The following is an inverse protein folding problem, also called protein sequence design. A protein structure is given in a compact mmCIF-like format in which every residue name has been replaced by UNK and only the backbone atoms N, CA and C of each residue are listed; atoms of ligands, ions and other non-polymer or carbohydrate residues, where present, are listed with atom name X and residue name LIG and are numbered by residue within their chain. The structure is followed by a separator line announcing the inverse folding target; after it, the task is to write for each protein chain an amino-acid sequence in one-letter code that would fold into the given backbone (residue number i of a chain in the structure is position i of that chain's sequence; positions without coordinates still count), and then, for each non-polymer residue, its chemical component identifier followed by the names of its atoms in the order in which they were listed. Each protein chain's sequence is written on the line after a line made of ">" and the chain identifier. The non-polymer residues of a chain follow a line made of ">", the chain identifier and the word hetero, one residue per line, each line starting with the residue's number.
data_IF_518177457623
#
_entry.id   IF_518177457623
#
_cell.length_a   1.000
_cell.length_b   1.000
_cell.length_c   1.000
_cell.angle_alpha   90.00
_cell.angle_beta   90.00
_cell.angle_gamma   90.00
#
_symmetry.space_group_name_H-M   'P 1'
#
loop_
_entity.id
_entity.type
_entity.pdbx_description
1 polymer ?
#
# COMPACT_ATOMS: atom_id res chain seq x y z
N UNK A 1 -20.55 19.26 -12.19
CA UNK A 1 -19.93 18.32 -13.06
C UNK A 1 -20.65 17.31 -13.84
N UNK A 2 -20.55 17.13 -15.40
CA UNK A 2 -21.19 16.49 -15.44
C UNK A 2 -20.82 14.72 -15.37
N UNK A 3 -21.60 14.24 -15.03
CA UNK A 3 -21.87 12.56 -14.59
C UNK A 3 -20.55 11.68 -15.51
N UNK A 4 -20.10 11.12 -15.55
CA UNK A 4 -19.22 10.33 -16.81
C UNK A 4 -20.84 9.43 -17.37
N UNK A 5 -20.82 9.03 -18.00
CA UNK A 5 -21.81 8.48 -19.32
C UNK A 5 -21.43 7.15 -18.93
N UNK A 6 -22.16 6.43 -18.53
CA UNK A 6 -22.16 4.73 -18.06
C UNK A 6 -21.38 3.96 -19.59
N UNK A 7 -20.46 4.24 -20.06
CA UNK A 7 -19.46 3.33 -20.74
C UNK A 7 -19.54 1.77 -20.38
N UNK A 8 -20.19 1.15 -21.89
CA UNK A 8 -19.81 -0.80 -21.67
C UNK A 8 -18.46 -0.85 -22.19
N UNK A 9 -17.64 -1.64 -21.11
CA UNK A 9 -16.47 -2.44 -21.76
C UNK A 9 -16.69 -3.31 -23.05
N UNK A 10 -17.63 -3.98 -22.73
CA UNK A 10 -18.43 -4.84 -24.45
C UNK A 10 -18.42 -3.61 -25.68
N UNK A 11 -18.83 -2.60 -25.07
CA UNK A 11 -18.78 -1.53 -26.76
C UNK A 11 -17.09 -1.10 -27.44
N UNK A 12 -16.22 -1.65 -26.50
CA UNK A 12 -14.80 -1.28 -27.15
C UNK A 12 -13.83 -2.56 -27.16
N UNK A 13 -14.44 -3.49 -26.45
CA UNK A 13 -13.18 -4.50 -26.11
C UNK A 13 -14.04 -6.14 -26.73
N UNK A 14 -13.95 -6.68 -27.10
CA UNK A 14 -14.65 -8.05 -27.26
C UNK A 14 -14.14 -9.25 -26.03
N UNK A 15 -14.98 -10.29 -26.22
CA UNK A 15 -15.35 -10.92 -24.78
C UNK A 15 -13.43 -12.07 -24.87
N UNK A 16 -12.93 -12.11 -25.93
CA UNK A 16 -11.76 -12.38 -26.01
C UNK A 16 -10.56 -11.33 -25.75
N UNK A 17 -10.78 -10.11 -26.03
CA UNK A 17 -9.48 -9.21 -25.87
C UNK A 17 -9.96 -9.07 -23.86
N UNK A 18 -11.33 -9.01 -23.21
CA UNK A 18 -11.40 -9.04 -22.00
C UNK A 18 -10.71 -10.16 -21.42
N UNK A 19 -10.70 -11.59 -21.91
CA UNK A 19 -9.96 -12.84 -21.05
C UNK A 19 -8.66 -12.75 -21.69
N UNK A 20 -8.20 -11.78 -22.91
CA UNK A 20 -6.42 -11.85 -22.60
C UNK A 20 -6.46 -10.83 -21.49
N UNK A 21 -6.74 -9.85 -21.92
CA UNK A 21 -5.89 -8.94 -20.85
C UNK A 21 -6.15 -9.25 -19.28
N UNK A 22 -7.14 -10.33 -18.90
CA UNK A 22 -7.62 -10.64 -17.34
C UNK A 22 -6.55 -11.53 -17.32
N UNK A 23 -5.64 -12.32 -17.97
CA UNK A 23 -5.29 -13.63 -18.20
C UNK A 23 -3.96 -13.75 -16.95
N UNK A 24 -4.17 -14.05 -15.61
CA UNK A 24 -2.93 -14.47 -14.77
C UNK A 24 -2.02 -15.15 -14.94
N UNK A 25 -0.69 -14.76 -14.86
CA UNK A 25 0.76 -15.57 -14.83
C UNK A 25 1.65 -15.35 -13.51
N UNK A 26 1.64 -16.70 -12.71
CA UNK A 26 1.95 -16.67 -11.69
C UNK A 26 3.30 -16.40 -11.43
N UNK A 27 4.24 -16.66 -12.59
CA UNK A 27 5.90 -16.24 -13.09
C UNK A 27 5.29 -14.65 -13.25
N UNK A 28 4.87 -13.66 -13.90
CA UNK A 28 5.14 -12.60 -13.95
C UNK A 28 4.91 -11.99 -12.48
N UNK A 29 4.13 -12.52 -11.84
CA UNK A 29 3.92 -12.04 -10.32
C UNK A 29 4.53 -12.30 -9.33
N UNK A 30 5.59 -13.24 -9.79
CA UNK A 30 6.75 -14.13 -9.01
C UNK A 30 7.81 -12.83 -9.13
N UNK A 31 7.91 -12.29 -10.85
CA UNK A 31 8.70 -11.30 -10.98
C UNK A 31 8.85 -10.00 -10.61
N UNK A 32 7.61 -9.11 -10.01
CA UNK A 32 7.54 -8.22 -9.25
C UNK A 32 7.48 -8.41 -8.12
N UNK A 33 7.32 -9.11 -7.38
CA UNK A 33 7.73 -9.36 -6.48
C UNK A 33 9.17 -9.44 -5.97
N UNK A 34 9.92 -10.52 -6.75
CA UNK A 34 11.46 -11.01 -6.92
C UNK A 34 11.81 -9.07 -6.87
N UNK A 35 11.34 -8.28 -7.82
CA UNK A 35 12.44 -7.21 -8.62
C UNK A 35 11.55 -6.31 -7.11
N UNK A 36 10.51 -6.22 -6.51
CA UNK A 36 10.44 -4.98 -5.51
C UNK A 36 10.78 -5.42 -4.23
N UNK A 37 11.58 -6.46 -4.24
CA UNK A 37 11.75 -7.33 -2.96
C UNK A 37 13.25 -7.29 -3.05
N UNK A 38 14.04 -7.11 -4.19
CA UNK A 38 15.43 -7.25 -4.55
C UNK A 38 15.86 -5.96 -4.43
N UNK A 39 15.19 -4.96 -4.61
CA UNK A 39 15.63 -3.64 -4.66
C UNK A 39 15.42 -2.90 -3.36
N UNK A 40 14.67 -3.55 -2.70
CA UNK A 40 14.77 -3.33 -0.46
C UNK A 40 15.76 -4.09 -0.31
N UNK A 41 16.25 -5.16 -0.40
CA UNK A 41 17.33 -5.20 -0.16
C UNK A 41 18.37 -4.98 -0.31
N UNK A 42 18.52 -4.66 -1.96
CA UNK A 42 19.83 -3.84 -2.16
C UNK A 42 20.09 -2.62 -1.71
N UNK A 43 19.35 -1.82 -1.43
CA UNK A 43 19.25 -0.91 -0.49
C UNK A 43 19.74 -0.66 0.92
N UNK A 44 19.39 -2.21 1.26
CA UNK A 44 20.03 -2.05 2.54
C UNK A 44 21.02 -2.58 2.80
N UNK A 45 21.34 -3.69 1.57
CA UNK A 45 22.72 -4.52 1.27
C UNK A 45 23.84 -3.46 1.17
N UNK A 46 23.68 -2.05 0.40
CA UNK A 46 24.42 -1.25 -0.20
C UNK A 46 24.99 -0.29 0.84
N UNK A 47 23.67 0.14 1.31
CA UNK A 47 24.07 1.30 2.93
C UNK A 47 24.79 0.76 4.21
N UNK A 48 24.45 -0.86 4.74
CA UNK A 48 25.73 -1.51 4.83
C UNK A 48 27.23 -1.41 4.83
N UNK A 49 27.20 -1.77 3.43
CA UNK A 49 28.85 -1.91 2.94
C UNK A 49 29.25 -0.83 2.72
N UNK A 50 28.43 0.39 2.61
CA UNK A 50 29.22 1.81 1.96
C UNK A 50 28.28 2.47 3.20
N UNK A 51 28.15 2.86 4.75
CA UNK A 51 27.60 3.60 5.22
C UNK A 51 27.80 4.97 4.96
N UNK A 52 27.86 5.53 3.85
CA UNK A 52 28.03 7.11 3.47
C UNK A 52 26.57 7.85 3.26
N UNK A 53 26.72 9.14 3.56
CA UNK A 53 25.67 10.15 3.43
C UNK A 53 24.66 10.04 2.06
N UNK A 54 25.36 10.21 0.63
CA UNK A 54 24.66 10.08 -0.57
C UNK A 54 24.23 8.38 -1.08
N UNK A 55 24.76 7.51 -0.09
CA UNK A 55 24.48 6.01 -0.62
C UNK A 55 23.33 6.11 0.47
N UNK A 56 22.86 6.49 1.45
CA UNK A 56 21.90 6.31 2.20
C UNK A 56 20.85 7.14 1.47
N UNK A 57 20.83 8.39 1.23
CA UNK A 57 20.21 8.96 0.45
C UNK A 57 19.40 8.32 -0.91
N UNK A 58 20.45 8.05 -1.47
CA UNK A 58 20.14 7.27 -2.85
C UNK A 58 19.40 5.81 -2.33
N UNK A 59 19.70 5.23 -1.54
CA UNK A 59 18.69 3.80 -1.24
C UNK A 59 17.87 4.44 -0.21
N UNK A 60 17.45 5.55 0.57
CA UNK A 60 16.03 6.02 0.83
C UNK A 60 15.14 6.37 -0.38
N UNK A 61 15.53 6.90 -1.68
CA UNK A 61 14.60 6.82 -2.62
C UNK A 61 13.84 5.96 -3.75
N UNK A 62 15.17 5.05 -3.44
CA UNK A 62 15.13 3.17 -3.94
C UNK A 62 13.56 3.02 -3.12
N UNK A 63 13.97 2.94 -1.34
CA UNK A 63 12.86 1.94 -0.64
C UNK A 63 11.31 3.00 -0.61
N UNK A 64 11.63 4.28 -1.07
CA UNK A 64 10.35 5.20 -0.98
C UNK A 64 9.82 4.41 -2.06
N UNK A 65 10.31 4.53 -3.36
CA UNK A 65 9.77 3.78 -4.83
C UNK A 65 8.82 2.62 -4.38
N UNK A 66 9.76 2.10 -3.41
CA UNK A 66 9.83 0.16 -3.11
C UNK A 66 8.47 0.04 -2.17
N UNK A 67 8.63 0.94 -1.36
CA UNK A 67 7.08 1.08 -0.54
C UNK A 67 6.30 0.81 -1.50
N UNK A 68 5.82 1.91 -2.86
CA UNK A 68 4.97 1.90 -3.47
C UNK A 68 4.82 0.28 -4.61
N UNK A 69 6.03 0.32 -4.62
CA UNK A 69 5.70 -1.37 -5.01
C UNK A 69 5.13 -2.36 -4.11
N UNK A 70 5.17 -1.97 -2.57
CA UNK A 70 4.76 -3.37 -1.77
C UNK A 70 2.85 -2.79 -1.70
N UNK A 71 2.70 -1.87 -2.04
CA UNK A 71 1.54 -1.01 -1.93
C UNK A 71 0.68 -1.08 -3.24
N UNK A 72 1.55 -2.15 -4.66
CA UNK A 72 0.73 -2.47 -5.68
C UNK A 72 0.59 -3.94 -5.60
N UNK A 73 1.53 -4.59 -4.81
CA UNK A 73 1.29 -6.13 -4.60
C UNK A 73 0.04 -6.08 -3.75
N UNK A 74 0.17 -5.09 -3.12
CA UNK A 74 -1.08 -5.03 -1.79
C UNK A 74 -2.13 -5.01 -2.61
N UNK A 75 -1.78 -4.14 -3.67
CA UNK A 75 -3.68 -3.54 -4.41
C UNK A 75 -3.71 -4.57 -5.01
N UNK A 76 -3.31 -5.65 -6.31
CA UNK A 76 -3.57 -6.44 -6.90
C UNK A 76 -3.44 -7.89 -6.07
N UNK A 77 -3.14 -7.80 -5.52
CA UNK A 77 -3.88 -9.22 -4.39
C UNK A 77 -5.03 -8.85 -3.48
N UNK A 78 -5.96 -7.61 -3.38
CA UNK A 78 -6.54 -7.54 -2.63
C UNK A 78 -7.95 -7.68 -3.84
N UNK A 79 -7.12 -7.57 -5.21
CA UNK A 79 -8.68 -8.19 -6.22
C UNK A 79 -8.27 -9.18 -6.51
N UNK A 80 -7.60 -10.08 -5.90
CA UNK A 80 -7.18 -11.41 -6.50
C UNK A 80 -6.91 -11.90 -7.72
N UNK A 81 -5.99 -10.38 -7.94
CA UNK A 81 -5.29 -10.24 -9.31
C UNK A 81 -3.97 -10.63 -9.87
N UNK A 82 -3.47 -10.67 -8.52
CA UNK A 82 -1.84 -10.85 -8.96
C UNK A 82 -1.58 -12.84 -9.14
N UNK A 83 -1.87 -13.48 -8.21
CA UNK A 83 -1.68 -15.12 -8.64
C UNK A 83 -2.77 -15.56 -9.19
N UNK A 84 -2.63 -17.01 -9.80
CA UNK A 84 -4.54 -17.82 -9.51
C UNK A 84 -4.91 -18.09 -8.50
N UNK A 85 -3.63 -18.62 -6.93
CA UNK A 85 -4.72 -18.87 -6.12
C UNK A 85 -4.76 -17.85 -5.22
N UNK A 86 -6.11 -17.86 -4.85
CA UNK A 86 -6.34 -16.60 -4.13
C UNK A 86 -5.90 -16.90 -2.50
N UNK A 87 -5.55 -18.00 -2.16
CA UNK A 87 -4.73 -17.76 -0.61
C UNK A 87 -3.32 -17.36 -0.70
N UNK A 88 -2.95 -18.04 -2.15
CA UNK A 88 -1.65 -17.25 -2.20
C UNK A 88 -1.48 -15.73 -2.33
N UNK A 89 -2.71 -14.66 -2.67
CA UNK A 89 -3.04 -13.47 -3.17
C UNK A 89 -2.55 -13.15 -1.51
N UNK A 90 -3.48 -13.73 -0.83
CA UNK A 90 -4.06 -13.37 0.81
C UNK A 90 -2.27 -13.33 1.78
N UNK A 91 -2.12 -14.28 1.36
CA UNK A 91 -0.81 -14.54 1.78
C UNK A 91 0.41 -13.58 1.52
N UNK A 92 0.99 -13.70 0.10
CA UNK A 92 2.02 -12.74 -0.27
C UNK A 92 1.16 -11.30 -0.45
N UNK A 93 0.37 -11.12 -0.36
CA UNK A 93 -0.19 -9.69 -0.43
C UNK A 93 -0.39 -9.07 0.94
N UNK A 94 -0.32 -9.74 2.45
CA UNK A 94 -0.20 -9.33 3.37
C UNK A 94 1.67 -9.57 3.65
N UNK A 95 2.11 -10.98 3.50
CA UNK A 95 3.15 -10.83 4.17
C UNK A 95 4.60 -9.65 3.43
N UNK A 96 4.33 -9.66 1.77
CA UNK A 96 5.33 -8.82 0.98
C UNK A 96 4.50 -7.76 -0.07
N UNK A 97 3.64 -7.39 0.90
CA UNK A 97 3.02 -6.24 0.13
C UNK A 97 2.46 -5.17 1.27
N UNK A 98 1.83 -5.12 1.99
CA UNK A 98 0.93 -4.74 2.95
C UNK A 98 1.64 -4.99 4.40
N UNK A 99 2.23 -5.80 5.27
CA UNK A 99 2.49 -5.79 6.65
C UNK A 99 3.81 -4.93 6.69
N UNK A 100 5.10 -5.08 5.38
CA UNK A 100 6.21 -4.37 5.34
C UNK A 100 6.09 -2.37 5.27
N UNK A 101 4.70 -2.15 4.83
CA UNK A 101 4.32 -0.92 4.96
C UNK A 101 3.17 -0.34 5.96
N UNK A 102 3.03 -1.28 6.96
CA UNK A 102 1.98 -1.06 8.00
C UNK A 102 0.50 -1.39 7.82
N UNK A 103 0.28 -2.11 6.74
CA UNK A 103 -1.13 -1.75 6.20
C UNK A 103 -1.35 -3.81 6.30
N UNK A 104 -2.60 -3.76 6.05
CA UNK A 104 -3.39 -5.33 5.79
C UNK A 104 -4.47 -5.09 4.67
N UNK A 105 -4.62 -6.67 4.07
CA UNK A 105 -5.50 -6.79 3.40
C UNK A 105 -7.08 -6.67 3.68
N UNK A 106 -7.17 -7.14 5.17
CA UNK A 106 -8.79 -7.39 5.65
C UNK A 106 -9.51 -6.09 5.20
N UNK A 107 -8.41 -5.07 5.89
CA UNK A 107 -9.15 -3.05 5.84
C UNK A 107 -8.80 -3.00 4.69
N UNK A 108 -7.58 -3.29 3.71
CA UNK A 108 -7.31 -2.26 2.77
C UNK A 108 -8.47 -2.59 1.39
N UNK A 109 -8.66 -3.89 1.46
CA UNK A 109 -9.75 -4.83 0.33
C UNK A 109 -11.32 -4.00 0.26
N UNK A 110 -11.75 -3.79 1.63
CA UNK A 110 -12.96 -3.59 0.98
C UNK A 110 -13.16 -2.10 0.63
N UNK A 111 -11.99 -1.28 1.27
CA UNK A 111 -12.38 0.23 0.97
C UNK A 111 -11.64 0.52 -0.23
N UNK A 112 -10.84 -0.54 -0.32
CA UNK A 112 -10.30 0.05 -1.78
C UNK A 112 -11.20 -0.86 -3.24
N UNK A 113 -12.05 -1.69 -2.91
CA UNK A 113 -13.01 -2.19 -3.59
C UNK A 113 -14.46 -1.11 -4.23
N UNK A 114 -14.86 -0.16 -2.59
CA UNK A 114 -15.88 0.30 -2.67
C UNK A 114 -15.19 1.56 -3.60
N UNK A 115 -13.88 2.42 -3.70
CA UNK A 115 -13.45 2.52 -5.09
C UNK A 115 -13.53 2.33 -6.03
N UNK A 116 -13.03 1.22 -6.94
CA UNK A 116 -13.51 0.78 -7.91
C UNK A 116 -15.24 0.23 -8.13
N UNK A 117 -15.96 0.02 -7.59
CA UNK A 117 -17.56 0.24 -7.59
C UNK A 117 -17.89 1.21 -7.94
N UNK A 118 -17.28 2.73 -7.29
CA UNK A 118 -18.11 3.88 -7.49
C UNK A 118 -16.97 4.87 -8.27
N UNK A 119 -15.65 4.48 -8.82
CA UNK A 119 -14.52 6.17 -9.18
C UNK A 119 -14.96 6.60 -9.76
N UNK A 120 -14.93 7.73 -9.33
CA UNK A 120 -15.17 9.60 -9.95
C UNK A 120 -16.73 9.84 -9.91
N UNK A 121 -18.01 8.96 -9.24
CA UNK A 121 -19.07 8.96 -8.74
C UNK A 121 -19.17 9.77 -7.54
N UNK A 122 -20.06 9.99 -7.27
CA UNK A 122 -19.86 11.00 -6.02
C UNK A 122 -20.00 10.31 -4.72
N UNK A 123 -19.83 9.04 -4.57
CA UNK A 123 -19.83 8.43 -3.11
C UNK A 123 -18.51 7.44 -3.84
N UNK A 124 -17.40 7.89 -4.65
CA UNK A 124 -16.36 7.37 -4.38
C UNK A 124 -15.48 7.69 -3.40
N UNK A 125 -15.39 7.04 -1.87
CA UNK A 125 -14.24 7.41 -0.85
C UNK A 125 -13.18 8.65 -1.34
N UNK A 126 -12.70 8.16 -2.76
CA UNK A 126 -11.07 8.76 -3.10
C UNK A 126 -11.52 10.28 -3.67
N UNK A 127 -12.97 10.36 -3.56
CA UNK A 127 -13.21 11.62 -4.95
C UNK A 127 -11.77 12.97 -4.58
N UNK A 128 -12.18 13.45 -3.52
CA UNK A 128 -11.41 14.48 -2.69
C UNK A 128 -10.04 13.96 -3.28
N UNK A 129 -9.07 12.87 -3.85
CA UNK A 129 -7.92 13.10 -4.03
C UNK A 129 -7.78 13.27 -5.40
N UNK A 130 -9.24 13.46 -6.10
CA UNK A 130 -8.85 13.75 -7.62
C UNK A 130 -9.59 15.01 -8.16
N UNK A 131 -10.54 15.68 -6.96
CA UNK A 131 -11.68 16.61 -7.56
C UNK A 131 -10.39 17.97 -7.61
N UNK A 132 -9.32 18.07 -7.30
CA UNK A 132 -8.45 19.19 -7.28
C UNK A 132 -7.49 19.09 -8.72
N UNK A 133 -7.63 18.28 -9.72
CA UNK A 133 -6.85 17.94 -10.78
C UNK A 133 -7.25 18.76 -12.09
N UNK A 134 -6.49 19.50 -12.57
CA UNK A 134 -5.41 19.31 -13.01
C UNK A 134 -5.22 20.95 -11.77
N UNK A 135 -3.93 20.23 -11.16
CA UNK A 135 -3.59 21.28 -10.02
C UNK A 135 -2.17 22.27 -10.41
N UNK A 136 -2.05 23.86 -9.74
CA UNK A 136 -1.20 24.49 -9.77
C UNK A 136 0.32 24.44 -9.59
N UNK A 137 1.63 24.42 -10.75
CA UNK A 137 2.64 24.23 -10.40
C UNK A 137 2.96 24.28 -9.03
N UNK A 138 2.86 25.44 -8.19
CA UNK A 138 2.84 25.83 -6.80
C UNK A 138 2.35 24.92 -6.05
N UNK A 139 1.07 24.75 -6.37
CA UNK A 139 0.21 23.17 -5.37
C UNK A 139 1.19 22.39 -5.29
N UNK A 140 1.94 21.78 -6.66
CA UNK A 140 2.34 20.38 -6.94
C UNK A 140 3.54 20.83 -5.70
N UNK A 141 4.47 22.04 -6.47
CA UNK A 141 5.60 21.97 -5.34
C UNK A 141 6.00 22.05 -3.84
N UNK A 142 4.81 22.34 -3.32
CA UNK A 142 3.97 22.15 -2.27
C UNK A 142 4.02 20.85 -1.54
N UNK A 143 3.05 19.80 -2.33
CA UNK A 143 2.68 18.69 -1.83
C UNK A 143 4.51 17.96 -2.18
N UNK A 144 5.18 17.82 -2.93
CA UNK A 144 6.76 17.19 -3.01
C UNK A 144 7.50 17.64 -2.09
N UNK A 145 7.52 19.00 -1.80
CA UNK A 145 8.19 19.51 -0.85
C UNK A 145 7.51 18.86 0.64
N UNK A 146 6.63 19.21 1.21
CA UNK A 146 5.95 18.53 1.72
C UNK A 146 6.24 17.19 2.26
N UNK A 147 6.64 16.21 1.01
CA UNK A 147 6.39 14.20 0.72
C UNK A 147 8.02 14.57 1.38
N UNK A 148 9.46 15.00 0.74
CA UNK A 148 10.52 14.91 0.97
C UNK A 148 10.64 15.80 2.53
N UNK A 149 10.09 16.25 2.65
CA UNK A 149 10.54 16.70 4.16
C UNK A 149 9.46 15.44 5.21
N UNK A 150 9.06 15.13 4.33
CA UNK A 150 8.49 13.45 5.51
C UNK A 150 7.09 13.61 6.47
N UNK A 151 6.62 15.33 6.18
CA UNK A 151 5.48 15.55 6.63
C UNK A 151 4.36 14.60 6.75
N UNK A 152 4.22 14.33 5.38
CA UNK A 152 2.93 13.68 4.35
C UNK A 152 3.18 12.29 5.12
N UNK A 153 3.99 11.31 5.51
CA UNK A 153 4.42 10.16 5.96
C UNK A 153 3.96 10.28 7.72
N UNK A 154 4.66 11.40 8.22
CA UNK A 154 4.12 11.14 9.56
C UNK A 154 2.93 11.02 9.95
N UNK A 155 2.35 12.47 9.18
CA UNK A 155 0.44 12.18 9.03
C UNK A 155 0.13 11.02 8.81
N UNK A 156 0.53 10.22 7.71
CA UNK A 156 0.09 9.06 7.55
C UNK A 156 0.09 7.82 8.07
N UNK A 157 1.37 7.73 9.19
CA UNK A 157 1.70 6.87 9.97
C UNK A 157 0.70 6.79 10.97
N UNK A 158 0.72 8.00 11.61
CA UNK A 158 -0.50 8.32 13.00
C UNK A 158 -2.41 8.25 12.62
N UNK A 159 -1.79 8.66 11.33
CA UNK A 159 -4.13 8.43 10.74
C UNK A 159 -3.68 6.77 10.90
N UNK A 160 -2.56 5.69 10.09
CA UNK A 160 -3.24 4.86 9.97
C UNK A 160 -3.12 3.86 11.29
N UNK A 161 -2.05 4.49 12.80
CA UNK A 161 -1.80 3.74 13.86
C UNK A 161 -3.45 3.41 14.24
N UNK A 162 -4.17 5.04 14.15
CA UNK A 162 -5.31 5.47 14.44
C UNK A 162 -6.57 4.45 14.10
N UNK A 163 -6.29 4.22 12.71
CA UNK A 163 -7.07 3.26 12.04
C UNK A 163 -6.83 1.78 12.45
N UNK A 164 -5.80 1.29 13.24
CA UNK A 164 -5.36 -0.07 13.64
C UNK A 164 -5.90 -0.12 14.71
N UNK A 165 -5.57 0.72 15.59
CA UNK A 165 -6.24 0.64 16.99
C UNK A 165 -7.90 1.21 16.84
N UNK A 166 -8.38 0.56 15.87
CA UNK A 166 -9.81 1.33 15.57
C UNK A 166 -10.54 2.89 16.29
N UNK A 167 -9.80 3.75 16.42
CA UNK A 167 -10.31 4.74 16.73
C UNK A 167 -11.19 5.57 15.50
N UNK A 168 -10.18 5.44 14.15
CA UNK A 168 -10.25 5.96 13.04
C UNK A 168 -10.98 4.63 12.30
N UNK A 169 -12.60 5.31 11.40
CA UNK A 169 -12.43 3.91 10.16
C UNK A 169 -11.29 4.04 8.83
N UNK A 170 -11.20 2.82 8.72
CA UNK A 170 -10.32 2.58 7.71
C UNK A 170 -10.77 3.40 6.39
N UNK A 171 -9.54 4.35 5.87
CA UNK A 171 -9.77 5.25 5.02
C UNK A 171 -8.10 5.58 4.45
N UNK A 172 -8.25 5.50 2.93
CA UNK A 172 -7.09 6.20 2.44
C UNK A 172 -7.32 7.36 1.35
N UNK A 173 -8.74 8.03 2.10
CA UNK A 173 -8.89 9.26 0.88
C UNK A 173 -8.53 10.65 1.75
N UNK A 174 -7.58 10.46 3.08
CA UNK A 174 -7.60 12.34 3.28
C UNK A 174 -8.43 12.37 4.18
N UNK A 175 -9.64 11.86 4.33
CA UNK A 175 -10.73 12.30 5.39
C UNK A 175 -10.55 11.77 6.80
N UNK A 176 -11.10 12.71 7.51
CA UNK A 176 -10.70 11.60 8.99
C UNK A 176 -12.52 11.47 9.61
N UNK A 177 -12.50 10.42 9.76
CA UNK A 177 -13.53 9.48 9.89
C UNK A 177 -13.46 8.41 11.27
N UNK A 178 -14.24 8.76 12.45
CA UNK A 178 -14.47 8.52 12.94
C UNK A 178 -15.08 7.11 13.21
N UNK A 179 -14.38 5.91 13.97
CA UNK A 179 -14.78 4.62 13.65
C UNK A 179 -16.40 4.56 14.54
N UNK A 180 -17.36 4.15 14.32
CA UNK A 180 -18.59 4.35 15.35
C UNK A 180 -19.12 2.93 15.43
N UNK A 181 -17.88 2.20 15.29
CA UNK A 181 -18.35 1.08 16.14
C UNK A 181 -18.36 0.39 17.21
N UNK A 182 -19.42 0.70 18.32
CA UNK A 182 -19.26 0.08 19.58
C UNK A 182 -18.41 -1.11 19.93
N UNK A 183 -17.61 -0.88 20.34
CA UNK A 183 -16.78 -2.10 20.54
C UNK A 183 -16.13 -1.97 22.24
N UNK A 184 -16.33 -3.46 23.07
CA UNK A 184 -15.84 -3.58 24.29
C UNK A 184 -14.40 -3.57 24.22
N UNK A 185 -13.64 -3.42 25.66
CA UNK A 185 -12.39 -3.73 26.08
C UNK A 185 -11.56 -4.84 25.26
N UNK A 186 -12.58 -6.22 25.23
CA UNK A 186 -12.56 -7.09 24.85
C UNK A 186 -12.01 -7.28 23.25
N UNK A 187 -13.06 -6.81 22.49
CA UNK A 187 -13.28 -6.47 21.17
C UNK A 187 -12.50 -5.61 20.60
N UNK A 188 -12.02 -4.90 21.13
CA UNK A 188 -11.68 -3.81 21.04
C UNK A 188 -10.21 -4.34 20.09
N UNK A 189 -9.65 -5.10 21.64
CA UNK A 189 -7.93 -5.55 21.91
C UNK A 189 -7.71 -6.74 21.02
N UNK A 190 -8.99 -7.71 20.34
CA UNK A 190 -9.12 -8.23 19.42
C UNK A 190 -8.91 -7.54 18.16
N UNK A 191 -9.51 -6.73 17.98
CA UNK A 191 -9.64 -5.74 17.15
C UNK A 191 -7.65 -5.24 16.29
N UNK A 192 -7.06 -4.74 17.52
CA UNK A 192 -5.90 -4.36 17.43
C UNK A 192 -4.54 -5.37 17.13
N UNK A 193 -5.20 -6.38 18.06
CA UNK A 193 -4.14 -7.57 18.10
C UNK A 193 -4.29 -8.10 16.25
N UNK A 194 -5.37 -8.24 16.10
CA UNK A 194 -5.81 -9.11 14.20
C UNK A 194 -5.28 -7.51 13.46
N UNK A 195 -5.32 -6.00 13.72
CA UNK A 195 -4.61 -5.43 12.58
C UNK A 195 -2.93 -5.10 12.51
N UNK A 196 -2.29 -4.92 14.11
CA UNK A 196 -1.43 -4.68 14.00
C UNK A 196 -0.27 -5.89 13.97
N UNK A 197 -0.68 -7.30 14.51
CA UNK A 197 0.11 -8.52 14.79
C UNK A 197 1.22 -8.85 13.68
N UNK A 198 0.56 -9.00 12.38
CA UNK A 198 1.17 -9.14 10.98
C UNK A 198 2.16 -7.97 10.89
N UNK A 199 1.73 -6.82 10.46
CA UNK A 199 2.54 -5.75 10.57
C UNK A 199 4.02 -5.83 11.33
N UNK A 200 3.58 -5.74 12.84
CA UNK A 200 4.29 -5.73 13.36
C UNK A 200 5.76 -6.58 13.75
N UNK A 201 5.02 -7.97 13.56
CA UNK A 201 6.07 -9.15 13.01
C UNK A 201 6.87 -9.25 12.17
N UNK A 202 6.42 -9.26 11.42
CA UNK A 202 6.84 -8.44 9.60
C UNK A 202 8.38 -7.82 10.16
N UNK A 203 7.50 -6.38 10.05
CA UNK A 203 8.93 -5.88 10.63
C UNK A 203 9.81 -5.53 11.48
N UNK A 204 9.47 -6.66 12.56
CA UNK A 204 10.51 -7.37 13.83
C UNK A 204 11.33 -8.32 13.07
N UNK A 205 10.94 -8.94 11.69
CA UNK A 205 11.77 -10.26 11.73
C UNK A 205 12.61 -9.52 10.75
N UNK A 206 12.07 -8.28 9.56
CA UNK A 206 13.28 -7.54 8.98
C UNK A 206 14.35 -7.05 9.90
N UNK A 207 14.28 -5.87 10.79
CA UNK A 207 14.83 -5.34 11.77
C UNK A 207 16.00 -6.61 12.07
N UNK A 208 15.48 -7.68 12.82
CA UNK A 208 15.63 -8.73 12.95
C UNK A 208 17.38 -9.42 12.14
N UNK A 209 16.79 -9.48 10.89
CA UNK A 209 17.83 -10.03 9.59
C UNK A 209 18.66 -8.77 9.76
N UNK A 210 18.60 -7.56 9.49
CA UNK A 210 19.05 -6.31 9.12
C UNK A 210 20.50 -6.29 10.34
N UNK A 211 19.79 -6.26 11.87
CA UNK A 211 20.37 -6.29 12.69
C UNK A 211 21.52 -7.48 12.77
N UNK A 212 21.63 -8.25 12.37
CA UNK A 212 22.30 -9.82 12.54
C UNK A 212 23.30 -9.38 11.67
N UNK A 213 23.42 -8.84 10.41
CA UNK A 213 24.26 -8.71 9.61
C UNK A 213 24.95 -7.70 9.51
N UNK A 214 24.53 -6.68 10.56
CA UNK A 214 25.37 -5.85 10.80
C UNK A 214 26.98 -6.21 11.90
N UNK A 215 26.77 -7.32 12.16
CA UNK A 215 27.71 -7.62 13.05
C UNK A 215 28.99 -8.67 12.19
N UNK A 216 28.79 -8.45 11.04
CA UNK A 216 29.51 -9.30 10.00
C UNK A 216 30.39 -8.70 9.04
N UNK A 217 29.03 -7.44 8.71
CA UNK A 217 30.22 -6.51 8.03
C UNK A 217 31.16 -5.32 8.64
N UNK A 218 31.22 -5.28 9.91
CA UNK A 218 32.49 -4.41 10.61
C UNK A 218 33.50 -5.85 10.94
#
# INVERSE_FOLDING_TARGET
>A
MKLAKKIKVSDWLSSKDIKELIKLSDLKATIEIIHTWGWISFAFFISALWPNPIVIIISLFILGGKQLGCAIILHDCSHYALFRSKKLNIIAGNLLGAYPILHNINDYRPYHLDHHNHTGQENDPDLNLTIGYPTSVWSMLRKITRDLLGLTGIKSFFGLMAMHLGILKYTLSGEVIKDDNKRNLIEWLIYMIKNLTGPILTNIAIWGILYRDRYYLT
#
